data_IF_081168291971
#
_entry.id   IF_081168291971
#
_cell.length_a   1.000
_cell.length_b   1.000
_cell.length_c   1.000
_cell.angle_alpha   90.00
_cell.angle_beta   90.00
_cell.angle_gamma   90.00
#
_symmetry.space_group_name_H-M   'P 1'
#
loop_
_entity.id
_entity.type
_entity.pdbx_description
1 polymer ?
#
# COMPACT_ATOMS: atom_id res chain seq x y z
N UNK A 1 4.10 13.93 -6.63
CA UNK A 1 4.49 15.12 -6.48
C UNK A 1 4.44 15.78 -5.76
N UNK A 2 5.13 17.15 -5.08
CA UNK A 2 6.01 17.60 -4.19
C UNK A 2 5.04 18.34 -2.91
N UNK A 3 3.98 18.12 -2.96
CA UNK A 3 2.62 18.94 -2.53
C UNK A 3 2.12 17.08 -1.71
N UNK A 4 0.74 17.67 -0.81
CA UNK A 4 0.07 16.62 -0.26
C UNK A 4 -0.17 16.06 -1.18
N UNK A 5 -1.20 16.65 -2.37
CA UNK A 5 -2.14 16.15 -3.46
C UNK A 5 -1.11 15.03 -4.16
N UNK A 6 0.23 15.09 -4.29
CA UNK A 6 1.06 14.21 -4.49
C UNK A 6 1.95 13.82 -4.43
N UNK A 7 1.29 13.94 -3.21
CA UNK A 7 1.91 11.94 -2.13
C UNK A 7 0.61 11.63 -1.69
N UNK A 8 -0.47 12.09 -2.02
CA UNK A 8 -1.60 10.96 -2.41
C UNK A 8 -1.93 10.15 -3.16
N UNK A 9 -1.40 11.01 -4.19
CA UNK A 9 -1.61 10.29 -5.47
C UNK A 9 -0.30 9.12 -5.43
N UNK A 10 0.27 9.64 -4.93
CA UNK A 10 1.83 8.36 -5.24
C UNK A 10 0.95 7.07 -4.25
N UNK A 11 0.58 7.56 -2.98
CA UNK A 11 0.00 6.21 -1.89
C UNK A 11 -1.17 5.34 -2.81
N UNK A 12 -1.89 6.37 -3.42
CA UNK A 12 -2.99 5.48 -4.11
C UNK A 12 -2.67 4.79 -4.72
N UNK A 13 -1.15 4.90 -5.70
CA UNK A 13 -0.81 4.01 -6.52
C UNK A 13 -0.09 2.96 -6.28
N UNK A 14 0.57 2.99 -5.17
CA UNK A 14 1.08 2.34 -4.49
C UNK A 14 -0.28 0.72 -3.52
N UNK A 15 -1.43 1.49 -3.01
CA UNK A 15 -2.17 1.08 -2.16
C UNK A 15 -3.10 0.08 -3.32
N UNK A 16 -3.59 0.33 -4.53
CA UNK A 16 -4.11 -0.23 -5.16
C UNK A 16 -3.56 -1.23 -5.99
N UNK A 17 -2.35 -1.75 -6.28
CA UNK A 17 -1.75 -2.64 -6.37
C UNK A 17 -1.93 -3.94 -4.99
N UNK A 18 -0.97 -3.10 -3.92
CA UNK A 18 -1.34 -4.03 -2.95
C UNK A 18 -2.48 -4.52 -2.39
N UNK A 19 -3.44 -3.26 -2.47
CA UNK A 19 -5.25 -4.48 -2.49
C UNK A 19 -4.90 -5.15 -3.44
N UNK A 20 -4.65 -5.48 -4.95
CA UNK A 20 -5.12 -6.77 -5.79
C UNK A 20 -3.82 -7.53 -5.71
N UNK A 21 -2.88 -6.93 -5.25
CA UNK A 21 -1.60 -8.47 -4.99
C UNK A 21 -2.54 -9.23 -3.57
N UNK A 22 -2.68 -7.91 -2.44
CA UNK A 22 -3.80 -8.90 -1.13
C UNK A 22 -4.53 -9.78 -1.38
N UNK A 23 -5.88 -9.33 -2.69
CA UNK A 23 -6.85 -10.20 -3.37
C UNK A 23 -6.66 -11.45 -3.61
N UNK A 24 -5.12 -11.30 -4.22
CA UNK A 24 -4.45 -12.30 -5.52
C UNK A 24 -4.06 -13.41 -4.56
N UNK A 25 -3.23 -13.13 -3.66
CA UNK A 25 -2.08 -13.86 -2.78
C UNK A 25 -2.41 -13.69 -1.48
N UNK A 26 -3.55 -13.33 -1.00
CA UNK A 26 -4.07 -13.85 0.35
C UNK A 26 -3.12 -13.38 1.30
N UNK A 27 -2.62 -14.45 1.81
CA UNK A 27 -1.92 -14.77 3.56
C UNK A 27 -0.32 -14.70 2.64
N UNK A 28 0.11 -14.69 1.26
CA UNK A 28 1.26 -14.89 1.17
C UNK A 28 1.68 -13.72 0.47
N UNK A 29 0.51 -12.47 0.63
CA UNK A 29 1.07 -10.89 0.55
C UNK A 29 1.34 -10.09 1.93
N UNK A 30 2.62 -9.89 2.40
CA UNK A 30 3.49 -9.77 3.67
C UNK A 30 2.75 -8.25 3.96
N UNK A 31 1.80 -7.44 2.72
CA UNK A 31 2.02 -6.16 2.83
C UNK A 31 0.91 -5.78 4.02
N UNK A 32 -0.11 -6.54 4.15
CA UNK A 32 -1.25 -6.52 4.57
C UNK A 32 -1.49 -8.02 5.34
N UNK A 33 -2.67 -8.09 6.22
CA UNK A 33 -3.35 -9.39 6.80
C UNK A 33 -4.70 -9.93 6.11
N UNK A 34 -5.26 -8.34 5.65
CA UNK A 34 -6.50 -8.73 4.70
C UNK A 34 -6.50 -7.09 3.86
N UNK A 35 -7.66 -7.54 2.81
CA UNK A 35 -7.92 -6.27 2.03
C UNK A 35 -8.58 -5.28 3.06
N UNK A 36 -9.07 -5.88 3.98
CA UNK A 36 -10.01 -4.68 4.81
C UNK A 36 -8.63 -4.11 5.88
N UNK A 37 -7.44 -4.85 6.39
CA UNK A 37 -6.66 -4.55 6.79
C UNK A 37 -5.90 -3.37 6.16
N UNK A 38 -5.72 -3.70 4.55
CA UNK A 38 -4.89 -3.17 3.86
C UNK A 38 -5.85 -1.60 4.17
N UNK A 39 -7.04 -1.60 3.73
CA UNK A 39 -7.85 -0.14 3.56
C UNK A 39 -7.69 -0.02 5.13
N UNK A 40 -7.64 0.02 5.92
CA UNK A 40 -7.67 0.46 7.21
C UNK A 40 -6.53 1.48 7.50
N UNK A 41 -4.98 0.59 6.53
CA UNK A 41 -3.92 1.04 7.28
C UNK A 41 -3.74 2.33 5.88
N UNK A 42 -4.70 2.76 5.05
CA UNK A 42 -4.40 3.06 4.08
C UNK A 42 -5.23 4.43 4.64
N UNK A 43 -6.31 4.15 5.26
CA UNK A 43 -7.37 4.88 5.59
C UNK A 43 -6.38 5.85 7.11
N UNK A 44 -5.67 5.22 7.62
CA UNK A 44 -5.17 5.63 9.04
C UNK A 44 -3.97 7.12 8.29
N UNK A 45 -3.03 6.76 7.51
CA UNK A 45 -2.26 7.52 6.45
C UNK A 45 -2.68 8.30 6.25
N UNK A 46 -4.45 8.79 5.68
CA UNK A 46 -4.98 9.87 4.86
C UNK A 46 -5.00 10.84 5.92
N UNK A 47 -5.49 10.06 7.15
CA UNK A 47 -6.41 10.78 8.56
C UNK A 47 -5.05 11.65 8.92
N UNK A 48 -3.53 11.44 8.83
CA UNK A 48 -2.88 12.22 8.91
C UNK A 48 -2.96 13.89 8.50
N UNK A 49 -3.48 13.54 7.23
CA UNK A 49 -2.90 15.07 6.28
C UNK A 49 -1.15 15.03 5.90
N UNK A 50 -0.56 14.32 6.20
CA UNK A 50 0.78 14.38 6.28
C UNK A 50 1.71 13.66 5.13
N UNK A 51 2.50 14.32 4.25
CA UNK A 51 3.02 14.00 3.18
C UNK A 51 4.07 12.58 3.33
N UNK A 52 4.86 13.18 4.47
CA UNK A 52 5.77 12.14 4.99
C UNK A 52 4.96 10.64 5.29
N UNK A 53 4.17 10.67 5.86
CA UNK A 53 3.24 9.80 6.61
C UNK A 53 2.56 8.79 4.91
N UNK A 54 2.21 9.63 4.08
CA UNK A 54 1.71 8.94 2.91
C UNK A 54 2.68 8.26 2.10
N UNK A 55 4.25 8.96 2.04
CA UNK A 55 5.18 8.36 1.17
C UNK A 55 5.42 7.59 1.51
N UNK A 56 6.22 7.43 2.90
CA UNK A 56 6.48 6.12 3.81
C UNK A 56 5.68 4.90 3.85
N UNK A 57 4.15 4.99 3.70
CA UNK A 57 2.99 3.82 3.70
C UNK A 57 3.29 3.44 2.22
N UNK A 58 3.43 4.48 1.24
CA UNK A 58 3.58 4.17 -0.09
C UNK A 58 4.89 3.45 -0.54
N UNK A 59 6.18 3.81 0.16
CA UNK A 59 7.11 3.05 -0.26
C UNK A 59 7.24 1.81 0.48
N UNK A 60 6.68 1.24 2.02
CA UNK A 60 6.43 -0.01 2.40
C UNK A 60 5.52 -0.63 1.37
N UNK A 61 4.77 -0.19 1.03
CA UNK A 61 3.42 -0.86 -0.07
C UNK A 61 4.52 -1.38 -1.18
N UNK A 62 5.02 -0.42 -1.88
CA UNK A 62 5.69 -0.86 -3.36
C UNK A 62 6.87 -1.55 -2.87
N UNK A 63 7.45 -1.68 -1.46
CA UNK A 63 8.47 -2.62 -1.79
C UNK A 63 7.76 -4.27 -1.46
N UNK A 64 6.52 -4.18 -0.75
CA UNK A 64 6.14 -5.83 -0.91
C UNK A 64 5.08 -5.87 -2.21
N UNK A 65 4.66 -4.99 -3.17
CA UNK A 65 4.22 -5.09 -4.19
C UNK A 65 5.10 -5.86 -5.56
N UNK A 66 6.61 -5.36 -5.29
CA UNK A 66 8.06 -5.77 -6.04
C UNK A 66 8.57 -6.85 -5.49
N UNK A 67 8.40 -7.38 -3.99
CA UNK A 67 9.40 -8.33 -3.13
C UNK A 67 8.58 -9.75 -3.62
N UNK A 68 7.48 -10.11 -4.11
CA UNK A 68 6.75 -10.91 -4.54
C UNK A 68 7.23 -11.68 -5.83
N UNK A 69 8.25 -12.62 -6.16
CA UNK A 69 8.92 -12.88 -7.39
C UNK A 69 8.16 -14.42 -7.14
N UNK A 70 7.35 -14.85 -6.10
CA UNK A 70 7.24 -16.70 -6.01
C UNK A 70 6.41 -16.57 -6.79
N UNK A 71 6.21 -17.58 -7.83
CA UNK A 71 5.10 -18.27 -8.49
C UNK A 71 4.21 -18.81 -7.45
N UNK A 72 2.40 -18.90 -7.81
CA UNK A 72 1.51 -19.35 -7.16
C UNK A 72 1.60 -20.87 -6.62
N UNK A 73 1.60 -21.74 -5.48
CA UNK A 73 1.42 -23.22 -6.10
C UNK A 73 0.73 -23.80 -7.23
#
# INVERSE_FOLDING_TARGET
>A
GNNLSGGFQILMRAAIAALLNEAYYGIYYPGATSTAGLITQVNNALATQNRASYITLASLLDYWNNAIHSTLP
#
